data_IF_176080085091
#
_entry.id   IF_176080085091
#
_cell.length_a   1.000
_cell.length_b   1.000
_cell.length_c   1.000
_cell.angle_alpha   90.00
_cell.angle_beta   90.00
_cell.angle_gamma   90.00
#
_symmetry.space_group_name_H-M   'P 1'
#
loop_
_entity.id
_entity.type
_entity.pdbx_description
1 polymer ?
#
# COMPACT_ATOMS: atom_id res chain seq x y z
N UNK A 1 -24.00 14.42 -14.80
CA UNK A 1 -23.08 13.11 -13.90
C UNK A 1 -23.63 11.65 -14.78
N UNK A 2 -22.56 11.41 -15.51
CA UNK A 2 -22.77 9.98 -16.23
C UNK A 2 -23.24 8.49 -15.52
N UNK A 3 -24.52 8.44 -15.98
CA UNK A 3 -24.99 7.47 -15.26
C UNK A 3 -24.49 6.53 -14.48
N UNK A 4 -23.39 6.12 -15.15
CA UNK A 4 -22.57 4.93 -15.09
C UNK A 4 -21.36 5.11 -13.48
N UNK A 5 -21.49 6.57 -12.91
CA UNK A 5 -20.45 6.73 -12.18
C UNK A 5 -21.16 6.54 -10.44
N UNK A 6 -20.28 5.77 -9.88
CA UNK A 6 -20.96 6.09 -8.76
C UNK A 6 -20.08 7.12 -7.56
N UNK A 7 -20.68 7.71 -6.92
CA UNK A 7 -19.93 8.56 -5.83
C UNK A 7 -20.51 8.48 -4.18
N UNK A 8 -19.39 7.64 -3.40
CA UNK A 8 -19.85 7.89 -1.81
C UNK A 8 -18.78 8.30 -1.23
N UNK A 9 -19.60 8.86 0.02
CA UNK A 9 -18.78 9.65 1.14
C UNK A 9 -18.93 9.28 2.38
N UNK A 10 -17.54 9.30 2.93
CA UNK A 10 -17.40 9.36 4.47
C UNK A 10 -16.94 10.85 4.84
N UNK A 11 -18.14 11.01 5.76
CA UNK A 11 -17.93 12.68 6.70
C UNK A 11 -17.16 12.16 7.63
N UNK A 12 -16.18 13.07 8.26
CA UNK A 12 -15.56 13.16 10.02
C UNK A 12 -14.94 11.76 10.01
N UNK A 13 -14.32 11.36 9.28
CA UNK A 13 -13.33 10.27 9.86
C UNK A 13 -11.94 10.87 10.58
N UNK A 14 -12.06 10.51 11.17
CA UNK A 14 -10.80 11.03 12.86
C UNK A 14 -9.26 10.47 12.25
N UNK A 15 -8.74 11.14 11.52
CA UNK A 15 -8.10 11.05 10.52
C UNK A 15 -7.04 12.32 10.27
N UNK A 16 -5.93 12.39 10.15
CA UNK A 16 -5.37 13.56 9.37
C UNK A 16 -5.46 13.26 7.89
N UNK A 17 -6.05 14.50 7.51
CA UNK A 17 -5.97 14.81 5.59
C UNK A 17 -4.28 13.52 5.45
N UNK A 18 -3.52 14.55 5.49
CA UNK A 18 -1.77 13.94 4.94
C UNK A 18 -1.88 12.92 4.80
N UNK A 19 -2.25 12.21 5.79
CA UNK A 19 -2.20 11.05 6.44
C UNK A 19 -3.44 9.41 5.26
N UNK A 20 -4.51 10.08 5.35
CA UNK A 20 -5.38 9.70 4.58
C UNK A 20 -4.93 9.60 2.81
N UNK A 21 -4.32 11.11 2.38
CA UNK A 21 -3.92 11.37 1.12
C UNK A 21 -2.87 10.24 0.81
N UNK A 22 -1.61 9.96 1.52
CA UNK A 22 -0.57 8.77 1.18
C UNK A 22 -1.30 7.52 0.75
N UNK A 23 -2.31 6.84 1.03
CA UNK A 23 -3.12 5.89 1.42
C UNK A 23 -3.65 5.83 0.29
N UNK A 24 -4.89 6.87 -0.42
CA UNK A 24 -5.63 7.57 -1.12
C UNK A 24 -4.60 7.47 -2.29
N UNK A 25 -3.41 8.04 -2.71
CA UNK A 25 -3.01 8.02 -3.95
C UNK A 25 -2.25 6.54 -4.12
N UNK A 26 -2.03 5.82 -3.41
CA UNK A 26 -1.50 4.40 -3.30
C UNK A 26 -2.47 3.61 -4.41
N UNK A 27 -3.83 3.38 -4.36
CA UNK A 27 -5.21 2.98 -4.54
C UNK A 27 -5.53 3.56 -5.99
N UNK A 28 -5.08 5.10 -6.14
CA UNK A 28 -5.96 5.48 -7.69
C UNK A 28 -5.52 4.91 -8.68
N UNK A 29 -6.89 4.69 -9.84
CA UNK A 29 -6.50 4.37 -10.87
C UNK A 29 -6.39 2.48 -10.73
N UNK A 30 -6.49 2.01 -9.53
CA UNK A 30 -6.78 0.71 -9.51
C UNK A 30 -8.24 0.43 -9.81
N UNK A 31 -8.06 -1.19 -10.29
CA UNK A 31 -9.72 -2.04 -10.38
C UNK A 31 -10.58 -1.62 -8.46
N UNK A 32 -11.32 -1.79 -8.19
CA UNK A 32 -11.80 -1.86 -6.87
C UNK A 32 -11.39 -2.89 -6.54
N UNK A 33 -11.75 -4.16 -6.96
CA UNK A 33 -11.51 -5.33 -6.27
C UNK A 33 -10.07 -5.03 -5.60
N UNK A 34 -9.09 -5.24 -6.65
CA UNK A 34 -7.45 -5.09 -6.13
C UNK A 34 -7.23 -4.21 -5.05
N UNK A 35 -7.52 -2.86 -5.15
CA UNK A 35 -7.63 -1.81 -4.02
C UNK A 35 -8.61 -2.09 -2.71
N UNK A 36 -9.43 -3.24 -2.73
CA UNK A 36 -10.15 -3.54 -1.29
C UNK A 36 -9.04 -4.26 -1.10
N UNK A 37 -8.13 -5.67 -1.81
CA UNK A 37 -7.26 -6.47 -1.51
C UNK A 37 -5.89 -5.59 -0.18
N UNK A 38 -5.53 -4.88 -1.42
CA UNK A 38 -4.27 -4.43 -0.71
C UNK A 38 -4.48 -2.89 0.69
N UNK A 39 -5.73 -2.56 0.77
CA UNK A 39 -5.99 -2.13 1.73
C UNK A 39 -6.58 -2.59 2.92
N UNK A 40 -7.53 -3.69 3.05
CA UNK A 40 -7.35 -5.22 3.79
C UNK A 40 -6.14 -5.60 4.80
N UNK A 41 -5.21 -5.28 3.42
CA UNK A 41 -3.87 -5.98 4.66
C UNK A 41 -3.29 -4.72 5.05
N UNK A 42 -3.55 -3.79 4.99
CA UNK A 42 -3.00 -2.35 5.27
C UNK A 42 -2.99 -1.79 6.88
N UNK A 43 -1.67 -1.97 7.47
CA UNK A 43 -1.60 -2.09 9.10
C UNK A 43 -2.26 -0.08 9.64
N UNK A 44 -2.01 1.00 8.40
CA UNK A 44 -2.39 1.91 8.78
C UNK A 44 -3.97 2.29 8.93
N UNK A 45 -4.20 3.16 10.01
CA UNK A 45 -5.41 3.35 10.64
C UNK A 45 -6.37 4.28 9.32
N UNK A 46 -5.39 4.63 8.38
CA UNK A 46 -6.58 5.39 7.36
C UNK A 46 -6.84 4.29 5.93
N UNK A 47 -6.01 3.24 5.94
CA UNK A 47 -6.37 2.30 5.16
C UNK A 47 -7.96 1.68 5.60
N UNK A 48 -8.33 1.61 6.97
CA UNK A 48 -9.17 0.42 7.62
C UNK A 48 -10.20 2.05 7.20
N UNK A 49 -10.31 3.27 6.99
CA UNK A 49 -11.66 3.86 7.10
C UNK A 49 -11.67 4.26 5.27
N UNK A 50 -10.34 3.96 4.72
CA UNK A 50 -11.04 3.70 3.24
C UNK A 50 -11.19 2.37 2.58
N UNK A 51 -10.94 1.59 3.28
CA UNK A 51 -11.48 0.33 3.41
C UNK A 51 -12.75 -0.17 3.26
N UNK A 52 -13.40 0.98 4.45
CA UNK A 52 -15.34 0.70 4.91
C UNK A 52 -15.60 1.82 3.90
N UNK A 53 -15.05 2.91 3.11
CA UNK A 53 -15.87 3.70 2.30
C UNK A 53 -15.60 2.52 0.66
N UNK A 54 -14.80 2.12 0.14
CA UNK A 54 -14.80 1.02 -0.69
C UNK A 54 -15.39 0.17 -0.89
N UNK A 55 -15.71 -0.68 0.43
CA UNK A 55 -16.65 -1.69 0.70
C UNK A 55 -18.16 -0.93 0.13
N UNK A 56 -18.16 0.11 0.87
CA UNK A 56 -19.64 0.95 0.97
C UNK A 56 -20.18 1.54 -0.62
N UNK A 57 -19.01 1.23 -1.46
CA UNK A 57 -19.03 1.51 -2.55
C UNK A 57 -19.61 0.66 -3.65
N UNK A 58 -19.01 -0.55 -3.19
CA UNK A 58 -19.16 -1.78 -4.24
C UNK A 58 -20.60 -2.17 -3.78
N UNK A 59 -21.29 -1.92 -2.73
CA UNK A 59 -22.61 -2.24 -2.15
C UNK A 59 -23.20 -1.54 -2.87
N UNK A 60 -23.07 -0.28 -3.16
CA UNK A 60 -23.83 0.65 -3.87
C UNK A 60 -23.94 0.34 -5.30
N UNK A 61 -22.83 0.46 -5.81
CA UNK A 61 -22.65 -0.31 -6.83
C UNK A 61 -23.29 -1.99 -7.65
N UNK A 62 -23.96 -2.56 -6.49
CA UNK A 62 -24.70 -4.11 -6.88
C UNK A 62 -26.17 -3.97 -6.37
N UNK A 63 -26.40 -2.40 -5.77
CA UNK A 63 -28.06 -2.12 -5.69
C UNK A 63 -27.94 -1.16 -7.21
N UNK A 64 -27.29 -0.74 -7.81
CA UNK A 64 -27.38 0.03 -9.44
C UNK A 64 -27.05 -1.41 -10.37
N UNK A 65 -27.25 -2.73 -9.78
CA UNK A 65 -27.08 -3.40 -11.36
C UNK A 65 -25.27 -3.54 -12.16
N UNK A 66 -24.54 -2.85 -11.08
CA UNK A 66 -23.11 -2.61 -11.75
C UNK A 66 -22.27 -3.38 -11.22
N UNK A 67 -21.57 -4.34 -12.59
CA UNK A 67 -20.67 -5.19 -12.09
C UNK A 67 -18.94 -4.59 -11.86
N UNK A 68 -19.12 -5.41 -10.09
CA UNK A 68 -17.84 -4.75 -9.35
C UNK A 68 -16.69 -4.82 -9.43
N UNK A 69 -16.71 -6.08 -10.75
CA UNK A 69 -15.30 -6.43 -11.31
C UNK A 69 -14.84 -5.44 -12.34
N UNK A 70 -15.56 -4.84 -13.36
CA UNK A 70 -15.44 -4.09 -14.39
C UNK A 70 -15.04 -2.38 -13.51
N UNK A 71 -16.10 -2.10 -11.78
CA UNK A 71 -15.32 -0.41 -12.01
C UNK A 71 -13.97 -0.94 -11.31
N UNK A 72 -13.35 0.32 -11.67
CA UNK A 72 -12.28 1.53 -11.37
C UNK A 72 -12.43 2.13 -10.48
N UNK A 73 -11.06 2.98 -9.42
CA UNK A 73 -11.39 4.05 -8.52
C UNK A 73 -10.87 4.70 -9.85
N UNK A 74 -12.10 6.08 -10.06
CA UNK A 74 -11.59 6.90 -11.19
C UNK A 74 -10.96 8.22 -9.99
N UNK A 75 -11.57 8.72 -9.11
CA UNK A 75 -11.04 9.67 -8.18
C UNK A 75 -11.08 9.31 -6.87
N UNK A 76 -9.86 9.37 -5.45
CA UNK A 76 -10.37 9.59 -4.59
C UNK A 76 -9.69 11.33 -4.14
N UNK A 77 -10.67 11.79 -3.34
CA UNK A 77 -10.71 12.73 -2.60
C UNK A 77 -10.59 12.99 -1.41
N UNK A 78 -10.00 13.31 -0.85
CA UNK A 78 -9.45 13.82 0.73
C UNK A 78 -9.43 15.44 1.16
N UNK A 79 -10.81 15.58 1.94
CA UNK A 79 -10.75 17.26 1.88
C UNK A 79 -11.12 17.53 3.39
N UNK A 80 -10.07 18.22 4.16
CA UNK A 80 -10.21 18.71 5.66
C UNK A 80 -11.54 18.74 6.27
N UNK A 81 -11.44 18.27 7.35
CA UNK A 81 -12.72 18.40 8.23
C UNK A 81 -12.63 19.10 9.11
N UNK A 82 -13.30 19.73 10.08
CA UNK A 82 -13.25 20.70 11.20
C UNK A 82 -12.03 19.86 12.28
N UNK A 83 -11.43 20.77 12.92
CA UNK A 83 -10.49 20.74 13.81
C UNK A 83 -10.59 21.08 15.13
N UNK A 84 -10.48 20.08 16.15
CA UNK A 84 -11.00 20.57 17.72
C UNK A 84 -9.31 20.86 18.14
N UNK A 85 -9.15 21.61 19.08
CA UNK A 85 -8.04 22.59 19.78
C UNK A 85 -8.12 21.72 20.86
N UNK A 86 -6.42 21.51 21.62
CA UNK A 86 -6.53 21.18 22.58
C UNK A 86 -5.26 21.86 23.07
N UNK A 87 -5.38 22.24 24.22
CA UNK A 87 -4.72 23.16 24.99
C UNK A 87 -3.17 21.97 25.69
N UNK A 88 -1.79 22.52 25.29
CA UNK A 88 -0.54 21.61 25.57
C UNK A 88 0.06 23.06 26.69
N UNK A 89 0.21 22.47 27.92
CA UNK A 89 1.24 23.48 28.60
C UNK A 89 2.40 22.96 28.56
N UNK A 90 3.04 24.07 28.67
CA UNK A 90 5.11 24.31 28.66
C UNK A 90 4.98 24.81 29.76
N UNK A 91 6.58 24.88 29.63
CA UNK A 91 7.22 25.49 30.54
C UNK A 91 7.04 27.01 30.55
N UNK A 92 7.35 27.89 31.59
CA UNK A 92 7.43 29.26 31.94
C UNK A 92 5.77 29.48 31.28
N UNK A 93 4.70 29.07 32.23
CA UNK A 93 3.45 29.76 31.51
C UNK A 93 2.60 29.68 30.18
N UNK A 94 3.59 29.49 29.08
CA UNK A 94 3.51 28.75 27.78
C UNK A 94 2.17 28.21 27.45
N UNK A 95 1.94 28.07 26.33
CA UNK A 95 0.66 27.34 25.96
C UNK A 95 0.55 26.61 24.60
N UNK A 96 0.56 25.74 23.82
CA UNK A 96 0.69 25.70 22.32
C UNK A 96 -0.88 25.25 22.30
N UNK A 97 -1.19 24.91 20.67
CA UNK A 97 -2.86 24.17 20.44
C UNK A 97 -2.26 23.21 19.63
N UNK A 98 -2.53 21.68 20.47
CA UNK A 98 -2.90 20.73 19.13
C UNK A 98 -4.05 20.58 18.85
N UNK A 99 -3.68 20.49 17.06
CA UNK A 99 -4.82 20.44 16.39
C UNK A 99 -5.48 19.04 16.15
N UNK A 100 -6.52 18.50 16.72
CA UNK A 100 -7.08 17.32 16.32
C UNK A 100 -7.78 17.13 15.09
N UNK A 101 -7.37 16.85 14.12
CA UNK A 101 -7.68 17.08 12.25
C UNK A 101 -8.61 15.87 12.25
N UNK A 102 -9.84 15.92 11.60
CA UNK A 102 -10.32 15.06 11.13
C UNK A 102 -10.47 15.60 8.94
N UNK A 103 -10.93 14.23 8.64
CA UNK A 103 -11.39 14.45 6.88
C UNK A 103 -12.49 14.53 6.61
N UNK A 104 -12.84 14.71 5.63
CA UNK A 104 -14.01 14.31 4.20
C UNK A 104 -13.41 13.25 3.51
N UNK A 105 -13.77 11.77 3.24
CA UNK A 105 -13.32 10.76 2.23
C UNK A 105 -14.62 11.01 0.90
N UNK A 106 -14.20 10.96 -0.32
CA UNK A 106 -15.06 10.58 -1.20
C UNK A 106 -14.45 10.26 -2.18
N UNK A 107 -15.12 8.96 -2.84
CA UNK A 107 -15.12 8.06 -3.86
C UNK A 107 -15.68 7.99 -4.88
N UNK A 108 -15.37 8.07 -6.05
CA UNK A 108 -16.06 8.02 -7.15
C UNK A 108 -15.21 6.31 -8.26
N UNK A 109 -16.41 5.42 -8.12
CA UNK A 109 -16.21 4.37 -9.15
C UNK A 109 -16.87 4.85 -10.68
N UNK A 110 -16.28 4.16 -11.44
CA UNK A 110 -16.64 4.62 -12.67
C UNK A 110 -16.47 2.85 -13.21
N UNK A 111 -17.08 2.60 -14.43
CA UNK A 111 -16.58 0.97 -15.27
C UNK A 111 -16.20 1.88 -16.53
N UNK A 112 -14.48 1.59 -16.59
CA UNK A 112 -13.71 1.58 -17.68
C UNK A 112 -13.98 0.74 -18.96
N UNK A 113 -14.61 1.60 -19.53
CA UNK A 113 -14.75 0.64 -20.57
C UNK A 113 -13.15 1.03 -21.43
N UNK A 114 -12.75 -0.38 -21.30
CA UNK A 114 -11.55 -0.43 -21.75
C UNK A 114 -11.25 -0.02 -23.09
N UNK A 115 -10.09 1.51 -23.49
CA UNK A 115 -9.78 1.63 -24.60
C UNK A 115 -9.19 0.32 -25.24
N UNK A 116 -9.79 0.18 -26.27
CA UNK A 116 -9.50 -0.75 -27.47
C UNK A 116 -8.22 -0.48 -27.98
N UNK A 117 -7.09 -1.15 -27.03
CA UNK A 117 -5.44 -1.09 -27.83
C UNK A 117 -6.11 -1.29 -29.47
N UNK A 118 -5.57 -0.93 -30.39
CA UNK A 118 -5.22 -1.15 -31.81
C UNK A 118 -4.11 -2.04 -31.48
N UNK A 119 -4.22 -3.24 -32.12
CA UNK A 119 -3.58 -4.49 -32.40
C UNK A 119 -2.77 -3.73 -33.52
N UNK A 120 -1.27 -3.43 -33.04
CA UNK A 120 0.00 -3.06 -33.88
C UNK A 120 1.15 -4.14 -33.77
N UNK A 121 0.94 -5.25 -32.76
CA UNK A 121 1.82 -5.75 -32.64
C UNK A 121 1.53 -7.38 -32.31
N UNK A 122 0.98 -7.53 -32.57
CA UNK A 122 0.36 -9.20 -32.45
C UNK A 122 0.53 -9.84 -33.98
N UNK A 123 0.49 -8.97 -35.01
CA UNK A 123 0.56 -10.19 -36.55
C UNK A 123 1.87 -10.61 -36.48
N UNK A 124 3.15 -9.99 -36.15
CA UNK A 124 4.62 -10.61 -36.08
C UNK A 124 5.20 -11.49 -35.17
N UNK A 125 4.41 -11.95 -34.11
CA UNK A 125 4.68 -13.42 -33.35
C UNK A 125 4.41 -14.49 -33.66
N UNK A 126 3.74 -14.64 -34.84
CA UNK A 126 2.86 -15.72 -35.19
C UNK A 126 4.00 -16.63 -36.50
N UNK A 127 4.67 -16.04 -36.98
CA UNK A 127 5.72 -16.14 -38.01
C UNK A 127 6.73 -17.00 -37.39
N UNK A 128 7.37 -16.74 -36.62
CA UNK A 128 8.45 -17.19 -36.07
C UNK A 128 8.46 -18.81 -35.10
N UNK A 129 7.35 -19.86 -35.32
CA UNK A 129 7.31 -20.54 -34.64
C UNK A 129 7.23 -21.81 -35.58
N UNK A 130 7.17 -21.83 -36.86
CA UNK A 130 7.28 -23.08 -37.96
C UNK A 130 8.91 -23.35 -38.76
N UNK A 131 9.26 -24.34 -38.19
CA UNK A 131 10.28 -25.33 -38.61
C UNK A 131 11.56 -24.70 -37.47
N UNK A 132 11.69 -25.66 -36.52
CA UNK A 132 12.91 -26.97 -36.57
C UNK A 132 12.54 -27.84 -35.62
N UNK A 133 11.91 -29.00 -35.34
CA UNK A 133 12.15 -30.29 -35.33
C UNK A 133 13.31 -31.03 -35.78
N UNK A 134 14.36 -31.28 -35.24
CA UNK A 134 15.25 -32.53 -35.01
C UNK A 134 16.19 -32.87 -34.44
N UNK A 135 15.32 -33.79 -33.38
CA UNK A 135 15.93 -35.07 -32.58
C UNK A 135 17.36 -34.96 -32.39
N UNK A 136 18.33 -34.75 -31.32
CA UNK A 136 19.00 -35.59 -30.70
C UNK A 136 19.26 -35.31 -29.33
N UNK A 137 19.05 -37.06 -28.58
CA UNK A 137 18.88 -37.05 -27.27
C UNK A 137 20.81 -37.32 -26.97
N UNK A 138 20.56 -36.70 -25.69
CA UNK A 138 20.97 -37.94 -24.62
C UNK A 138 21.78 -37.48 -23.28
N UNK A 139 21.39 -37.58 -22.21
CA UNK A 139 21.79 -37.99 -20.62
C UNK A 139 21.81 -36.92 -19.94
N UNK A 140 21.68 -37.46 -18.41
CA UNK A 140 21.36 -36.90 -17.44
C UNK A 140 22.88 -36.22 -16.73
N UNK A 141 22.49 -35.47 -15.96
CA UNK A 141 23.45 -35.12 -15.09
C UNK A 141 22.83 -34.46 -13.86
N UNK A 142 22.59 -34.56 -12.70
CA UNK A 142 22.61 -34.32 -11.16
C UNK A 142 22.75 -33.24 -10.66
N UNK A 143 21.44 -32.99 -9.94
CA UNK A 143 21.68 -32.09 -8.89
C UNK A 143 23.00 -31.44 -8.01
N UNK A 144 23.30 -30.28 -8.13
CA UNK A 144 23.71 -29.64 -6.82
C UNK A 144 23.80 -28.04 -6.58
N UNK A 145 22.79 -27.89 -5.14
CA UNK A 145 22.73 -27.14 -4.20
C UNK A 145 24.12 -26.44 -4.04
N UNK A 146 24.09 -24.99 -4.05
CA UNK A 146 25.78 -24.29 -3.55
C UNK A 146 25.04 -24.09 -1.97
N UNK A 147 25.78 -25.13 -1.68
CA UNK A 147 26.10 -25.28 -0.16
C UNK A 147 27.59 -24.01 0.02
N UNK A 148 27.20 -23.37 1.22
CA UNK A 148 28.45 -22.78 2.40
C UNK A 148 29.19 -23.41 2.46
N UNK A 149 30.59 -23.03 2.09
CA UNK A 149 31.53 -23.74 2.54
C UNK A 149 32.76 -22.80 3.50
N UNK A 150 33.06 -22.53 4.15
CA UNK A 150 33.93 -21.68 5.27
C UNK A 150 35.40 -21.53 4.81
N UNK A 151 36.19 -20.50 4.93
CA UNK A 151 37.49 -20.30 4.77
C UNK A 151 38.17 -19.21 5.16
N UNK A 152 38.76 -18.68 6.37
CA UNK A 152 39.78 -19.76 7.08
C UNK A 152 40.43 -18.59 8.17
N UNK A 153 40.83 -19.01 9.08
CA UNK A 153 41.52 -18.31 10.69
C UNK A 153 42.64 -18.23 10.08
N UNK A 154 43.43 -16.89 10.18
CA UNK A 154 44.95 -16.66 11.33
C UNK A 154 44.16 -15.54 11.85
N UNK A 155 43.98 -15.54 13.16
CA UNK A 155 44.81 -15.95 14.22
C UNK A 155 46.17 -14.73 14.46
N UNK A 156 45.32 -13.79 15.04
CA UNK A 156 46.20 -13.10 16.51
C UNK A 156 45.51 -12.92 17.16
N UNK A 157 45.58 -13.57 18.45
CA UNK A 157 45.24 -12.86 20.04
C UNK A 157 45.74 -11.80 20.38
N UNK A 158 45.08 -10.93 21.18
CA UNK A 158 45.83 -10.01 22.22
C UNK A 158 44.60 -9.80 22.84
N UNK A 159 44.49 -10.35 23.78
CA UNK A 159 43.17 -9.93 25.33
C UNK A 159 44.17 -8.68 26.44
N UNK A 160 43.81 -8.06 26.62
CA UNK A 160 43.70 -7.43 28.06
C UNK A 160 42.75 -6.32 28.32
N UNK A 161 41.50 -7.00 29.73
CA UNK A 161 41.21 -6.43 30.72
C UNK A 161 39.62 -5.64 30.40
N UNK A 162 38.73 -6.56 30.50
CA UNK A 162 37.37 -5.79 31.55
C UNK A 162 38.11 -5.38 32.93
N UNK A 163 38.10 -4.42 33.02
CA UNK A 163 37.77 -3.84 34.81
C UNK A 163 36.60 -3.02 35.21
N UNK A 164 35.22 -4.35 35.64
CA UNK A 164 34.13 -3.37 36.64
C UNK A 164 34.55 -2.91 37.47
N UNK A 165 34.57 -1.56 37.83
CA UNK A 165 34.29 -0.40 38.63
C UNK A 165 33.28 -0.01 39.33
N UNK A 166 32.42 -0.89 40.24
CA UNK A 166 31.41 -0.28 41.70
C UNK A 166 30.67 0.75 41.13
N UNK A 167 29.99 0.65 42.05
CA UNK A 167 28.89 1.29 42.69
C UNK A 167 29.67 2.59 43.47
N UNK A 168 29.04 3.44 43.44
CA UNK A 168 28.92 5.13 44.54
C UNK A 168 27.66 5.58 44.66
N UNK A 169 27.00 5.23 45.13
CA UNK A 169 25.73 6.13 45.72
C UNK A 169 26.48 7.92 46.69
N UNK A 170 25.94 8.74 46.53
CA UNK A 170 26.22 9.82 46.65
C UNK A 170 24.91 10.46 47.03
N UNK A 171 24.42 10.29 48.01
CA UNK A 171 23.07 11.50 48.08
C UNK A 171 23.67 12.58 49.20
N UNK A 172 23.28 13.44 48.75
CA UNK A 172 22.62 14.89 49.38
C UNK A 172 21.41 15.67 48.58
#
# INVERSE_FOLDING_TARGET
MEKTEIKVCFKYARVSPKKARLIADSVRGEKAILAEESLKFSPTKSAKYIHQLLKSALAAAKEKDLDGEKLSIKEIRVDGGPSLKRRKIRAKGRADIIKRRTSHLTIILADVKAPQKPSKYEDKVESTKTEKNTSKKLTDHKNNKPTITPAAKKGEENGTKSQSRKSKTASK
#
